data_IF_668521448524
#
_entry.id   IF_668521448524
#
_cell.length_a   1.000
_cell.length_b   1.000
_cell.length_c   1.000
_cell.angle_alpha   90.00
_cell.angle_beta   90.00
_cell.angle_gamma   90.00
#
_symmetry.space_group_name_H-M   'P 1'
#
loop_
_entity.id
_entity.type
_entity.pdbx_description
1 polymer ?
#
# COMPACT_ATOMS: atom_id res chain seq x y z
N UNK A 1 38.68 14.74 8.80
CA UNK A 1 38.66 13.78 8.12
C UNK A 1 37.85 12.37 8.84
N UNK A 2 38.39 12.32 9.51
CA UNK A 2 37.26 10.83 10.73
C UNK A 2 36.47 11.25 11.13
N UNK A 3 36.21 12.62 11.30
CA UNK A 3 34.77 12.75 12.18
C UNK A 3 33.50 12.94 11.32
N UNK A 4 33.61 13.27 10.09
CA UNK A 4 32.72 13.50 9.10
C UNK A 4 32.55 11.85 8.25
N UNK A 5 33.45 11.28 8.42
CA UNK A 5 33.50 9.73 7.65
C UNK A 5 32.73 8.65 8.79
N UNK A 6 32.69 8.91 10.11
CA UNK A 6 32.17 8.59 11.06
C UNK A 6 30.64 9.34 11.18
N UNK A 7 29.79 10.16 11.06
CA UNK A 7 29.03 10.90 10.97
C UNK A 7 28.23 10.28 9.76
N UNK A 8 28.93 10.32 8.34
CA UNK A 8 28.21 9.21 7.34
C UNK A 8 28.06 8.36 7.48
N UNK A 9 28.69 7.34 7.75
CA UNK A 9 28.68 5.84 8.66
C UNK A 9 26.86 6.03 9.42
N UNK A 10 27.30 7.19 10.18
CA UNK A 10 25.76 6.69 11.57
C UNK A 10 24.80 7.08 10.53
N UNK A 11 24.55 8.05 10.31
CA UNK A 11 23.62 8.66 9.35
C UNK A 11 22.68 7.48 8.35
N UNK A 12 24.04 6.66 7.54
CA UNK A 12 23.01 5.26 6.90
C UNK A 12 23.11 4.25 7.75
N UNK A 13 23.72 3.84 8.58
CA UNK A 13 22.48 2.94 9.37
C UNK A 13 21.87 3.77 10.11
N UNK A 14 21.62 4.68 10.58
CA UNK A 14 20.02 5.39 11.36
C UNK A 14 18.98 4.86 10.29
N UNK A 15 19.20 5.94 9.03
CA UNK A 15 18.20 5.57 7.92
C UNK A 15 17.99 4.30 7.71
N UNK A 16 18.60 3.31 7.46
CA UNK A 16 18.45 1.92 7.22
C UNK A 16 17.62 1.60 8.29
N UNK A 17 17.68 1.74 9.47
CA UNK A 17 16.70 1.11 10.64
C UNK A 17 15.78 2.06 10.43
N UNK A 18 15.31 3.04 10.55
CA UNK A 18 14.11 3.91 10.28
C UNK A 18 12.92 3.06 8.72
N UNK A 19 14.22 2.75 8.00
CA UNK A 19 13.50 2.81 6.81
C UNK A 19 12.69 0.86 6.91
N UNK A 20 13.81 0.30 7.86
CA UNK A 20 13.02 -0.98 8.18
C UNK A 20 11.83 -1.12 9.01
N UNK A 21 12.07 -0.18 10.00
CA UNK A 21 10.50 -0.10 11.18
C UNK A 21 9.84 0.45 10.50
N UNK A 22 9.85 1.59 9.50
CA UNK A 22 8.47 1.66 8.52
C UNK A 22 8.04 1.13 7.86
N UNK A 23 8.55 0.07 7.54
CA UNK A 23 7.92 -1.08 6.29
C UNK A 23 7.18 -2.27 7.60
N UNK A 24 7.96 -1.96 8.72
CA UNK A 24 7.64 -3.23 9.40
C UNK A 24 6.05 -2.88 9.75
N UNK A 25 6.18 -1.55 10.04
CA UNK A 25 5.16 -0.91 11.04
C UNK A 25 3.71 -0.39 9.43
N UNK A 26 4.12 -0.15 8.56
CA UNK A 26 3.15 -0.21 7.29
C UNK A 26 2.51 -1.73 7.37
N UNK A 27 3.16 -2.56 7.17
CA UNK A 27 2.80 -4.30 6.74
C UNK A 27 1.71 -4.43 7.91
N UNK A 28 2.19 -4.28 9.87
CA UNK A 28 1.52 -4.54 10.58
C UNK A 28 0.04 -3.58 10.73
N UNK A 29 0.28 -2.47 9.88
CA UNK A 29 -0.97 -2.21 10.18
C UNK A 29 -1.86 -2.21 8.77
N UNK A 30 -1.66 -2.77 7.77
CA UNK A 30 -2.45 -3.60 6.55
C UNK A 30 -2.83 -4.65 7.40
N UNK A 31 -1.77 -5.58 8.13
CA UNK A 31 -2.46 -6.74 8.88
C UNK A 31 -3.87 -6.48 9.68
N UNK A 32 -3.81 -5.58 10.59
CA UNK A 32 -5.13 -5.47 11.49
C UNK A 32 -5.83 -4.16 10.67
N UNK A 33 -5.54 -3.68 9.79
CA UNK A 33 -6.95 -3.13 8.95
C UNK A 33 -7.76 -4.82 8.29
N UNK A 34 -6.95 -5.38 7.70
CA UNK A 34 -7.39 -6.86 6.86
C UNK A 34 -8.49 -7.40 7.46
N UNK A 35 -7.83 -7.29 9.53
CA UNK A 35 -9.02 -8.18 10.51
C UNK A 35 -9.84 -7.24 10.98
N UNK A 36 -9.67 -6.01 10.95
CA UNK A 36 -10.82 -4.42 11.10
C UNK A 36 -11.78 -4.87 10.41
N UNK A 37 -11.86 -4.50 9.13
CA UNK A 37 -13.37 -5.31 7.50
C UNK A 37 -13.46 -6.29 7.52
N UNK A 38 -13.40 -7.21 8.51
CA UNK A 38 -13.99 -8.60 8.31
C UNK A 38 -15.82 -8.63 9.27
N UNK A 39 -15.54 -7.43 9.85
CA UNK A 39 -16.81 -7.73 10.77
C UNK A 39 -18.08 -6.51 10.12
N UNK A 40 -17.63 -5.00 10.02
CA UNK A 40 -19.09 -4.45 9.20
C UNK A 40 -18.64 -3.39 7.98
N UNK A 41 -17.84 -3.49 7.14
CA UNK A 41 -17.15 -2.69 6.11
C UNK A 41 -17.53 -3.82 4.87
N UNK A 42 -18.67 -4.12 4.30
CA UNK A 42 -18.46 -4.82 3.05
C UNK A 42 -18.63 -3.89 1.47
N UNK A 43 -20.03 -3.26 1.87
CA UNK A 43 -20.44 -2.87 0.64
C UNK A 43 -19.46 -1.39 0.54
N UNK A 44 -18.58 -0.86 1.66
CA UNK A 44 -17.81 0.14 1.27
C UNK A 44 -16.63 0.08 0.40
N UNK A 45 -16.27 -1.15 0.80
CA UNK A 45 -14.93 -1.81 0.57
C UNK A 45 -14.73 -2.00 -1.00
N UNK A 46 -16.20 -2.24 -1.37
CA UNK A 46 -16.04 -2.24 -2.97
C UNK A 46 -16.12 -1.18 -3.89
N UNK A 47 -16.87 -0.34 -3.15
CA UNK A 47 -17.20 1.10 -3.83
C UNK A 47 -15.88 1.92 -4.03
N UNK A 48 -15.01 1.53 -2.74
CA UNK A 48 -13.63 2.20 -2.98
C UNK A 48 -12.53 1.82 -3.80
N UNK A 49 -12.50 -0.02 -4.10
CA UNK A 49 -12.21 -0.99 -5.23
C UNK A 49 -12.74 -0.06 -6.57
N UNK A 50 -13.59 0.18 -6.34
CA UNK A 50 -14.81 0.43 -7.88
C UNK A 50 -13.74 1.95 -7.97
N UNK A 51 -13.83 2.95 -7.29
CA UNK A 51 -12.89 4.00 -7.31
C UNK A 51 -11.39 4.12 -7.48
N UNK A 52 -10.96 3.58 -6.62
CA UNK A 52 -9.66 3.38 -6.89
C UNK A 52 -9.11 3.16 -8.66
N UNK A 53 -9.82 2.16 -9.15
CA UNK A 53 -9.80 1.38 -9.92
C UNK A 53 -10.15 1.95 -11.44
N UNK A 54 -10.98 3.24 -11.68
CA UNK A 54 -11.64 4.03 -12.21
C UNK A 54 -10.10 5.67 -12.09
N UNK A 55 -9.81 5.64 -11.15
CA UNK A 55 -8.88 6.42 -10.72
C UNK A 55 -7.28 6.01 -11.50
N UNK A 56 -7.36 5.02 -11.11
CA UNK A 56 -6.05 4.32 -12.06
C UNK A 56 -5.72 4.34 -13.30
N UNK A 57 -7.03 4.05 -14.16
CA UNK A 57 -7.43 3.93 -15.25
C UNK A 57 -7.48 4.98 -15.92
N UNK A 58 -7.90 6.13 -15.27
CA UNK A 58 -8.38 7.16 -15.91
C UNK A 58 -6.46 8.12 -16.03
N UNK A 59 -5.71 8.11 -14.61
CA UNK A 59 -4.35 8.15 -14.64
C UNK A 59 -3.70 7.32 -15.94
N UNK A 60 -3.92 6.35 -16.15
CA UNK A 60 -3.06 5.38 -17.14
C UNK A 60 -2.96 6.47 -18.49
N UNK A 61 -4.19 6.38 -18.64
CA UNK A 61 -4.83 6.97 -20.09
C UNK A 61 -4.10 8.18 -20.14
N UNK A 62 -4.49 9.29 -18.98
CA UNK A 62 -3.76 10.91 -19.72
C UNK A 62 -2.18 10.94 -19.01
N UNK A 63 -1.69 10.41 -18.17
CA UNK A 63 -0.56 10.40 -18.43
C UNK A 63 0.34 9.63 -19.44
N UNK A 64 -0.51 8.48 -20.06
CA UNK A 64 0.16 7.81 -21.48
C UNK A 64 1.73 6.69 -20.57
N UNK A 65 2.12 6.81 -19.62
CA UNK A 65 3.26 5.77 -18.81
C UNK A 65 2.49 5.29 -17.77
N UNK A 66 2.89 4.18 -17.35
CA UNK A 66 2.49 3.06 -16.34
C UNK A 66 2.48 3.60 -14.90
N UNK A 67 1.33 3.70 -14.10
CA UNK A 67 0.90 4.00 -13.01
C UNK A 67 1.74 3.61 -11.58
N UNK A 68 2.80 3.62 -12.07
CA UNK A 68 4.50 3.18 -10.88
C UNK A 68 5.57 4.26 -11.47
N UNK A 69 5.39 5.10 -12.13
CA UNK A 69 6.44 5.75 -13.10
C UNK A 69 6.97 6.89 -11.32
N UNK A 70 5.97 7.63 -10.74
CA UNK A 70 5.67 8.62 -9.77
C UNK A 70 5.83 7.50 -8.17
N UNK A 71 6.55 8.23 -7.16
CA UNK A 71 6.17 7.94 -5.65
C UNK A 71 4.52 7.50 -4.96
N UNK A 72 4.06 8.57 -5.91
CA UNK A 72 2.41 9.25 -5.56
C UNK A 72 1.71 7.49 -6.15
N UNK A 73 1.67 7.37 -7.55
CA UNK A 73 1.52 6.54 -8.16
C UNK A 73 1.34 5.53 -7.75
N UNK A 74 2.67 5.02 -7.55
CA UNK A 74 2.99 3.98 -7.05
C UNK A 74 2.55 3.53 -5.49
N UNK A 75 2.67 4.60 -4.50
CA UNK A 75 1.44 4.34 -2.98
C UNK A 75 -0.12 4.10 -3.51
N UNK A 76 -0.67 4.89 -4.98
CA UNK A 76 -2.01 4.01 -5.43
C UNK A 76 -2.07 3.16 -5.89
N UNK A 77 -1.37 2.57 -6.60
CA UNK A 77 -1.14 0.87 -7.21
C UNK A 77 -1.58 0.08 -6.19
N UNK A 78 -0.18 0.46 -4.92
CA UNK A 78 -0.15 -0.47 -3.81
C UNK A 78 -1.78 -0.53 -3.31
N UNK A 79 -2.15 0.23 -2.85
CA UNK A 79 -2.98 0.74 -1.96
C UNK A 79 -4.49 0.09 -3.17
N UNK A 80 -4.41 -0.42 -4.42
CA UNK A 80 -5.73 -0.71 -5.37
C UNK A 80 -5.36 -2.62 -4.80
N UNK A 81 -4.05 -2.75 -5.03
CA UNK A 81 -3.50 -4.04 -4.64
C UNK A 81 -3.84 -4.54 -3.32
N UNK A 82 -3.95 -3.57 -2.22
CA UNK A 82 -4.45 -4.00 -0.93
C UNK A 82 -6.00 -4.25 -1.21
N UNK A 83 -6.47 -3.26 -2.21
CA UNK A 83 -7.96 -3.39 -1.93
C UNK A 83 -8.28 -4.80 -2.52
N UNK A 84 -7.82 -5.37 -3.76
CA UNK A 84 -7.71 -6.97 -4.07
C UNK A 84 -7.60 -8.26 -3.06
N UNK A 85 -6.59 -7.90 -2.16
CA UNK A 85 -6.27 -9.11 -1.38
C UNK A 85 -7.74 -8.92 -0.15
N UNK A 86 -7.99 -7.85 -0.02
CA UNK A 86 -9.56 -7.90 0.92
C UNK A 86 -10.45 -8.63 0.36
N UNK A 87 -10.53 -8.14 -1.15
CA UNK A 87 -11.92 -8.48 -1.95
C UNK A 87 -11.84 -9.95 -2.08
N UNK A 88 -10.71 -10.85 -2.32
CA UNK A 88 -10.92 -12.22 -3.05
C UNK A 88 -11.16 -13.08 -1.88
N UNK A 89 -10.76 -12.62 -0.40
CA UNK A 89 -11.29 -13.82 0.94
C UNK A 89 -13.01 -13.88 0.84
N UNK A 90 -13.26 -12.54 0.60
CA UNK A 90 -14.85 -11.93 0.45
C UNK A 90 -15.79 -12.53 -0.16
N UNK A 91 -14.94 -12.94 -1.60
CA UNK A 91 -15.60 -13.28 -2.95
C UNK A 91 -15.94 -15.02 -2.12
N UNK A 92 -14.89 -15.13 -1.77
CA UNK A 92 -14.87 -16.55 -1.15
C UNK A 92 -16.14 -17.00 -0.44
N UNK A 93 -16.01 -16.22 0.39
CA UNK A 93 -16.63 -16.90 1.75
C UNK A 93 -18.07 -16.52 0.99
N UNK A 94 -18.60 -15.60 -0.24
CA UNK A 94 -20.09 -15.66 -0.33
C UNK A 94 -20.71 -16.35 -1.13
N UNK A 95 -19.62 -17.36 -1.85
CA UNK A 95 -19.56 -18.61 -2.43
C UNK A 95 -20.05 -19.97 -1.53
N UNK A 96 -19.57 -19.99 -0.31
CA UNK A 96 -20.55 -21.09 0.81
C UNK A 96 -21.56 -20.25 1.63
N UNK A 97 -21.88 -19.85 1.02
CA UNK A 97 -23.53 -19.55 1.90
C UNK A 97 -24.82 -19.37 1.17
#
# INVERSE_FOLDING_TARGET
MIFSTLEHILTHISFSIVSVVITIHLITLLIDEIIKINDSSEKGMIATFLCITILLVTRWIYSGHFPLSDLYESLIFLSWSFSVIQIVPYLKKKKAI
#
